data_IF_946189939088
#
_entry.id   IF_946189939088
#
_cell.length_a   1.000
_cell.length_b   1.000
_cell.length_c   1.000
_cell.angle_alpha   90.00
_cell.angle_beta   90.00
_cell.angle_gamma   90.00
#
_symmetry.space_group_name_H-M   'P 1'
#
loop_
_entity.id
_entity.type
_entity.pdbx_description
1 polymer ?
#
# COMPACT_ATOMS: atom_id res chain seq x y z
N UNK A 1 12.88 8.70 -9.52
CA UNK A 1 11.94 7.70 -10.56
C UNK A 1 12.27 6.04 -11.03
N UNK A 2 13.56 5.99 -11.34
CA UNK A 2 13.78 4.95 -11.80
C UNK A 2 13.91 3.35 -10.73
N UNK A 3 14.21 3.79 -9.58
CA UNK A 3 15.19 2.88 -8.94
C UNK A 3 13.63 2.24 -7.86
N UNK A 4 12.20 2.60 -7.88
CA UNK A 4 11.11 1.94 -6.94
C UNK A 4 10.34 1.47 -7.85
N UNK A 5 10.39 1.20 -8.89
CA UNK A 5 8.91 0.95 -9.77
C UNK A 5 9.13 -0.56 -9.99
N UNK A 6 9.54 -1.60 -9.55
CA UNK A 6 9.46 -2.48 -9.12
C UNK A 6 8.16 -2.78 -8.18
N UNK A 7 8.80 -2.04 -6.66
CA UNK A 7 7.86 -2.09 -5.42
C UNK A 7 6.53 -1.44 -6.16
N UNK A 8 6.60 -0.43 -6.82
CA UNK A 8 5.48 0.13 -7.08
C UNK A 8 4.14 -0.84 -7.81
N UNK A 9 4.77 -1.46 -8.74
CA UNK A 9 4.47 -2.89 -9.76
C UNK A 9 3.81 -3.78 -9.16
N UNK A 10 4.73 -4.46 -7.92
CA UNK A 10 4.33 -5.52 -7.37
C UNK A 10 3.34 -4.70 -5.95
N UNK A 11 3.35 -3.80 -5.80
CA UNK A 11 1.89 -3.18 -4.55
C UNK A 11 0.85 -3.16 -5.64
N UNK A 12 0.59 -2.57 -6.61
CA UNK A 12 -0.52 -2.45 -7.50
C UNK A 12 -0.90 -4.25 -7.69
N UNK A 13 0.09 -4.92 -8.42
CA UNK A 13 -0.32 -6.66 -8.71
C UNK A 13 -1.14 -7.00 -6.92
N UNK A 14 -0.57 -6.84 -6.24
CA UNK A 14 -0.52 -7.13 -4.88
C UNK A 14 -1.99 -6.48 -4.11
N UNK A 15 -2.40 -5.06 -3.97
CA UNK A 15 -3.36 -4.60 -2.95
C UNK A 15 -4.47 -5.07 -2.59
N UNK A 16 -5.32 -5.95 -3.65
CA UNK A 16 -6.33 -6.68 -3.81
C UNK A 16 -6.19 -7.87 -3.05
N UNK A 17 -5.09 -8.80 -2.89
CA UNK A 17 -4.58 -9.94 -2.55
C UNK A 17 -5.31 -10.71 -1.86
N UNK A 18 -6.00 -9.68 -0.59
CA UNK A 18 -6.73 -10.97 0.28
C UNK A 18 -8.41 -10.56 0.20
N UNK A 19 -8.83 -10.24 -0.42
CA UNK A 19 -10.32 -9.65 -0.87
C UNK A 19 -10.82 -11.13 -0.48
N UNK A 20 -11.99 -11.39 0.05
CA UNK A 20 -12.95 -12.20 0.53
C UNK A 20 -11.99 -13.14 1.19
N UNK A 21 -11.57 -12.76 2.28
CA UNK A 21 -10.78 -13.25 3.20
C UNK A 21 -12.26 -12.92 4.28
N UNK A 22 -12.16 -13.26 5.75
CA UNK A 22 -12.78 -12.78 6.72
C UNK A 22 -12.13 -11.43 7.62
N UNK A 23 -10.83 -11.69 7.62
CA UNK A 23 -10.01 -10.48 7.94
C UNK A 23 -9.76 -8.86 7.16
N UNK A 24 -9.55 -8.04 7.89
CA UNK A 24 -9.22 -7.44 6.49
C UNK A 24 -8.50 -6.75 5.39
N UNK A 25 -8.74 -6.76 4.18
CA UNK A 25 -8.12 -7.38 3.13
C UNK A 25 -6.62 -6.68 3.29
N UNK A 26 -6.89 -5.32 3.32
CA UNK A 26 -5.51 -4.49 3.57
C UNK A 26 -4.18 -5.07 4.35
N UNK A 27 -4.97 -5.38 5.68
CA UNK A 27 -3.83 -5.62 7.02
C UNK A 27 -3.46 -7.19 6.00
N UNK A 28 -4.32 -8.23 5.83
CA UNK A 28 -4.08 -9.46 5.68
C UNK A 28 -3.23 -9.41 4.26
N UNK A 29 -3.75 -8.83 3.12
CA UNK A 29 -2.68 -8.29 1.76
C UNK A 29 -1.28 -7.64 2.60
N UNK A 30 -1.16 -7.18 3.45
CA UNK A 30 0.33 -6.78 3.70
C UNK A 30 0.95 -7.77 4.29
N UNK A 31 0.23 -8.64 5.18
CA UNK A 31 0.92 -9.98 5.83
C UNK A 31 1.35 -10.54 4.62
N UNK A 32 0.75 -11.20 3.39
CA UNK A 32 1.00 -12.12 2.30
C UNK A 32 2.09 -11.38 1.95
N UNK A 33 1.88 -9.77 1.35
CA UNK A 33 3.55 -9.11 0.48
C UNK A 33 4.72 -9.22 1.70
N UNK A 34 4.63 -9.33 2.68
CA UNK A 34 5.80 -9.52 3.59
C UNK A 34 6.32 -11.08 3.41
N UNK A 35 5.46 -12.00 3.06
CA UNK A 35 5.58 -13.37 3.39
C UNK A 35 6.71 -13.27 1.67
N UNK A 36 5.73 -12.77 0.71
CA UNK A 36 5.81 -13.18 -1.05
C UNK A 36 7.01 -12.35 -1.65
N UNK A 37 7.49 -11.03 -1.31
CA UNK A 37 8.16 -10.36 -1.78
C UNK A 37 9.44 -10.93 -1.92
N UNK A 38 9.67 -11.55 -0.63
CA UNK A 38 11.23 -11.95 -0.89
C UNK A 38 11.83 -13.49 -1.38
N UNK A 39 10.54 -14.01 -1.70
CA UNK A 39 10.60 -15.29 -2.84
C UNK A 39 10.39 -14.18 -4.25
N UNK A 40 9.55 -13.28 -4.76
CA UNK A 40 9.92 -12.58 -6.04
C UNK A 40 11.43 -11.89 -6.05
N UNK A 41 12.13 -11.76 -5.33
CA UNK A 41 13.79 -11.48 -5.03
C UNK A 41 13.81 -10.05 -4.96
N UNK A 42 12.24 -9.36 -3.73
CA UNK A 42 12.68 -8.06 -3.14
C UNK A 42 13.91 -7.84 -2.24
N UNK A 43 14.40 -6.88 -1.99
CA UNK A 43 14.87 -6.60 -1.06
C UNK A 43 14.25 -6.29 0.08
N UNK A 44 14.89 -6.50 1.93
CA UNK A 44 13.53 -6.31 3.23
C UNK A 44 12.99 -4.68 2.91
N UNK A 45 13.78 -3.89 1.99
CA UNK A 45 13.40 -2.51 2.40
C UNK A 45 12.43 -2.40 1.06
N UNK A 46 12.32 -2.63 0.34
CA UNK A 46 10.93 -3.26 -0.90
C UNK A 46 10.06 -3.79 -0.47
N UNK A 47 10.07 -5.01 0.29
CA UNK A 47 9.57 -5.85 0.81
C UNK A 47 8.27 -5.24 1.87
N UNK A 48 9.13 -4.06 2.16
CA UNK A 48 8.05 -3.38 3.71
C UNK A 48 7.30 -2.08 2.96
N UNK A 49 7.97 -2.07 2.25
CA UNK A 49 7.84 -0.88 0.99
C UNK A 49 6.38 -1.09 0.25
N UNK A 50 6.75 -2.33 -0.08
CA UNK A 50 5.05 -3.05 -1.09
C UNK A 50 3.82 -3.28 0.13
N UNK A 51 4.25 -4.07 1.20
CA UNK A 51 3.46 -4.03 2.28
C UNK A 51 2.94 -3.08 2.91
N UNK A 52 3.34 -2.02 3.40
CA UNK A 52 2.67 -0.64 3.77
C UNK A 52 1.86 0.13 2.62
N UNK A 53 2.20 0.07 1.13
CA UNK A 53 1.36 0.06 0.12
C UNK A 53 0.44 -0.45 0.10
N UNK A 54 0.08 -1.63 0.63
CA UNK A 54 -0.93 -2.64 0.31
C UNK A 54 -1.45 -2.17 1.06
N UNK A 55 -1.40 -2.28 2.66
CA UNK A 55 -2.02 -1.70 3.95
C UNK A 55 -2.79 -0.58 3.93
N UNK A 56 -2.18 0.39 3.61
CA UNK A 56 -2.58 1.82 3.25
C UNK A 56 -3.66 1.87 2.23
N UNK A 57 -3.65 1.17 1.22
CA UNK A 57 -4.22 1.28 -0.12
C UNK A 57 -5.63 1.90 0.03
N UNK A 58 -6.39 1.49 0.86
CA UNK A 58 -7.71 2.16 0.67
C UNK A 58 -7.89 3.88 2.03
N UNK A 59 -6.72 4.02 2.32
CA UNK A 59 -6.57 5.11 3.17
C UNK A 59 -6.14 6.08 1.73
N UNK A 60 -5.46 5.44 0.76
CA UNK A 60 -4.76 6.97 -0.32
C UNK A 60 -6.11 6.77 -0.80
N UNK A 61 -6.89 5.74 -1.85
CA UNK A 61 -8.13 5.69 -2.41
C UNK A 61 -9.37 6.35 -1.88
N UNK A 62 -9.30 6.44 -0.38
CA UNK A 62 -10.70 7.01 0.26
C UNK A 62 -10.55 8.73 -0.25
N UNK A 63 -9.31 8.34 0.21
CA UNK A 63 -8.78 10.36 0.67
C UNK A 63 -8.68 10.93 -0.93
N UNK A 64 -8.14 10.34 -1.75
CA UNK A 64 -8.61 10.86 -3.27
C UNK A 64 -9.54 11.04 -4.05
N UNK A 65 -10.43 10.14 -3.50
CA UNK A 65 -11.67 10.21 -4.02
C UNK A 65 -13.21 10.93 -3.44
N UNK A 66 -12.51 11.50 -1.88
CA UNK A 66 -13.48 11.95 -1.19
C UNK A 66 -13.47 13.11 -0.29
N UNK A 67 -11.89 13.69 -0.33
CA UNK A 67 -11.57 15.02 0.00
C UNK A 67 -10.95 15.79 -1.25
N UNK A 68 -10.79 17.00 -0.40
CA UNK A 68 -10.16 17.83 -1.96
C UNK A 68 -8.84 17.74 -1.20
N UNK A 69 -7.88 17.79 -2.63
CA UNK A 69 -6.75 17.50 -2.63
C UNK A 69 -6.19 18.50 -2.67
N UNK A 70 -6.49 19.89 -2.58
CA UNK A 70 -5.69 21.32 -2.75
C UNK A 70 -5.92 21.52 -0.89
N UNK A 71 -7.00 21.30 -0.14
CA UNK A 71 -7.04 21.69 1.04
C UNK A 71 -5.53 21.35 2.06
N UNK A 72 -5.11 22.23 2.43
CA UNK A 72 -4.48 21.99 3.09
C UNK A 72 -4.26 21.00 4.66
N UNK A 73 -5.70 20.74 4.84
CA UNK A 73 -6.39 20.21 6.24
C UNK A 73 -5.99 18.82 5.32
N UNK A 74 -6.61 18.46 4.40
CA UNK A 74 -6.75 17.36 4.19
C UNK A 74 -5.25 16.53 3.92
N UNK A 75 -4.52 17.47 3.45
CA UNK A 75 -2.91 17.09 3.19
C UNK A 75 -2.25 16.63 4.55
N UNK A 76 -2.70 17.62 5.31
CA UNK A 76 -2.03 17.48 7.15
C UNK A 76 -2.80 15.79 7.63
N UNK A 77 -3.46 15.30 7.55
CA UNK A 77 -4.69 14.87 7.86
C UNK A 77 -3.81 13.15 7.39
N UNK A 78 -4.15 13.61 6.27
CA UNK A 78 -3.30 12.53 5.23
C UNK A 78 -2.15 12.31 5.84
N UNK A 79 -0.71 12.79 5.51
CA UNK A 79 -0.10 13.04 5.91
C UNK A 79 0.49 12.44 7.40
N UNK A 80 -0.01 12.58 8.23
CA UNK A 80 -0.31 12.21 9.92
C UNK A 80 -0.85 10.86 10.13
N UNK A 81 -1.64 10.04 9.01
CA UNK A 81 -2.04 8.65 9.00
C UNK A 81 -0.91 8.27 8.20
N UNK A 82 0.02 8.54 7.11
CA UNK A 82 1.29 7.51 7.03
C UNK A 82 2.29 8.08 6.33
#
# INVERSE_FOLDING_TARGET
>A
LKKSREALYVAVLLHDIAKGRPEDHSEAGARIARRICPHMGLSAADTETVAWLVENHLVMSMTAQTRDLNDRKTIEDFASIV
#
